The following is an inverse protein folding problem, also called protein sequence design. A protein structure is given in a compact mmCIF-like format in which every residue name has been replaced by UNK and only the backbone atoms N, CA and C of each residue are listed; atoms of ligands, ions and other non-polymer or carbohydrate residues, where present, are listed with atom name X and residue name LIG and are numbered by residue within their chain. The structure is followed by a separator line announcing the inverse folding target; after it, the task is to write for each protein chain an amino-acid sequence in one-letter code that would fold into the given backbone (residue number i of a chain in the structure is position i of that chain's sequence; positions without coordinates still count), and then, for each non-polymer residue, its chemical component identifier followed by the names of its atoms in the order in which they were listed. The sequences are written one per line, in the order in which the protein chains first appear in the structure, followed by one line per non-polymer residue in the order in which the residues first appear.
data_IF_949747302079
#
_entry.id   IF_949747302079
#
_cell.length_a   1.000
_cell.length_b   1.000
_cell.length_c   1.000
_cell.angle_alpha   90.00
_cell.angle_beta   90.00
_cell.angle_gamma   90.00
#
_symmetry.space_group_name_H-M   'P 1'
#
loop_
_entity.id
_entity.type
_entity.pdbx_description
1 polymer ?
#
# COMPACT_ATOMS: atom_id res chain seq x y z
N UNK A 1 -9.42 -15.95 8.66
CA UNK A 1 -9.51 -14.45 9.11
C UNK A 1 -7.84 -13.97 9.01
N UNK A 2 -7.73 -13.51 7.65
CA UNK A 2 -6.82 -12.62 7.52
C UNK A 2 -5.95 -11.13 7.76
N UNK A 3 -7.23 -10.44 8.23
CA UNK A 3 -7.24 -9.03 9.00
C UNK A 3 -5.75 -8.39 9.33
N UNK A 4 -4.69 -8.20 8.74
CA UNK A 4 -3.77 -7.71 9.42
C UNK A 4 -4.23 -6.32 10.29
N UNK A 5 -3.46 -5.69 11.05
CA UNK A 5 -3.74 -4.13 11.95
C UNK A 5 -3.13 -3.30 11.25
N UNK A 6 -2.38 -3.54 9.98
CA UNK A 6 -2.72 -2.55 8.86
C UNK A 6 -4.02 -2.09 8.41
N UNK A 7 -4.62 -3.22 7.88
CA UNK A 7 -5.79 -3.04 7.45
C UNK A 7 -6.68 -2.16 8.41
N UNK A 8 -7.13 -2.76 9.56
CA UNK A 8 -7.76 -1.70 10.69
C UNK A 8 -7.28 -0.48 10.56
N UNK A 9 -6.11 -0.28 10.57
CA UNK A 9 -5.18 1.35 10.88
C UNK A 9 -5.64 1.84 9.50
N UNK A 10 -5.96 1.47 8.46
CA UNK A 10 -6.34 2.17 6.95
C UNK A 10 -7.25 2.18 6.78
N UNK A 11 -8.04 1.54 6.91
CA UNK A 11 -9.96 1.50 7.22
C UNK A 11 -10.11 3.08 7.94
N UNK A 12 -9.04 2.85 9.05
CA UNK A 12 -9.69 4.09 10.39
C UNK A 12 -9.28 5.32 10.01
N UNK A 13 -8.31 5.29 8.45
CA UNK A 13 -7.66 7.02 8.26
C UNK A 13 -6.50 7.04 9.46
N UNK A 14 -5.84 6.05 10.29
CA UNK A 14 -4.87 6.23 10.99
C UNK A 14 -3.94 6.17 10.69
N UNK A 15 -2.94 7.53 9.91
CA UNK A 15 -1.88 7.28 9.36
C UNK A 15 -0.69 7.29 10.14
N UNK A 16 -1.32 7.48 11.58
CA UNK A 16 0.28 7.06 12.61
C UNK A 16 0.49 5.73 12.89
N UNK A 17 -1.30 5.14 12.94
CA UNK A 17 -0.43 3.79 13.32
C UNK A 17 -0.18 2.98 12.12
N UNK A 18 -0.60 3.54 11.22
CA UNK A 18 -0.07 2.97 9.87
C UNK A 18 1.13 3.15 9.86
N UNK A 19 2.05 4.25 10.15
CA UNK A 19 3.24 4.73 10.24
C UNK A 19 4.08 3.77 11.03
N UNK A 20 3.50 3.70 12.68
CA UNK A 20 4.27 2.34 13.40
C UNK A 20 4.58 1.48 12.95
N UNK A 21 3.15 0.78 12.49
CA UNK A 21 3.06 -0.46 11.96
C UNK A 21 4.46 -1.05 10.65
N UNK A 22 3.98 0.00 9.84
CA UNK A 22 5.15 -0.13 8.75
C UNK A 22 6.53 0.22 9.19
N UNK A 23 7.30 0.93 10.31
CA UNK A 23 8.38 0.91 11.02
C UNK A 23 8.65 -0.30 11.55
N UNK A 24 7.60 -0.84 11.93
CA UNK A 24 7.67 -2.69 13.01
C UNK A 24 7.62 -3.71 11.80
N UNK A 25 7.71 -2.75 10.63
CA UNK A 25 8.34 -4.07 9.61
C UNK A 25 6.47 -4.91 9.18
N UNK A 26 5.65 -4.20 9.33
CA UNK A 26 4.56 -4.53 8.74
C UNK A 26 4.49 -5.02 7.63
N UNK A 27 3.40 -5.94 6.63
CA UNK A 27 4.02 -6.05 5.56
C UNK A 27 3.04 -5.27 4.71
N UNK A 28 3.13 -4.20 4.15
CA UNK A 28 2.32 -3.00 3.34
C UNK A 28 1.28 -3.65 2.32
N UNK A 29 1.80 -4.86 1.73
CA UNK A 29 1.13 -5.24 0.35
C UNK A 29 -0.21 -7.20 0.97
N UNK A 30 -0.01 -7.03 2.25
CA UNK A 30 -0.68 -7.87 2.70
C UNK A 30 -2.28 -7.85 2.21
N UNK A 31 -2.61 -8.81 1.75
CA UNK A 31 -4.01 -8.96 1.00
C UNK A 31 -5.14 -9.99 2.19
N UNK A 32 -6.08 -9.71 2.35
CA UNK A 32 -6.94 -10.48 2.91
C UNK A 32 -7.93 -10.71 1.96
N UNK A 33 -8.79 -11.37 2.77
CA UNK A 33 -9.95 -12.10 1.89
C UNK A 33 -11.63 -11.26 2.45
N UNK A 34 -12.20 -10.70 1.81
CA UNK A 34 -13.01 -9.53 2.17
C UNK A 34 -14.35 -10.11 1.02
N UNK A 35 -15.72 -10.52 1.78
CA UNK A 35 -16.88 -10.49 -0.06
C UNK A 35 -16.43 -11.30 -1.30
N UNK A 36 -15.13 -12.35 -1.17
CA UNK A 36 -14.90 -12.63 -2.13
C UNK A 36 -13.65 -12.49 -3.17
N UNK A 37 -13.17 -10.85 -2.70
CA UNK A 37 -11.94 -10.46 -3.22
C UNK A 37 -11.11 -10.16 -2.28
N UNK A 38 -10.00 -9.96 -3.14
CA UNK A 38 -8.59 -9.55 -2.10
C UNK A 38 -8.72 -8.52 -2.28
N UNK A 39 -8.14 -7.67 -0.87
CA UNK A 39 -8.69 -6.51 -0.58
C UNK A 39 -6.99 -5.98 0.16
N UNK A 40 -6.44 -4.77 -0.09
CA UNK A 40 -5.17 -4.79 0.56
C UNK A 40 -5.52 -3.40 1.39
N UNK A 41 -4.56 -3.07 2.09
CA UNK A 41 -4.85 -2.06 3.32
C UNK A 41 -5.01 -0.22 2.17
N UNK A 42 -4.26 -0.53 1.08
CA UNK A 42 -4.48 0.79 0.02
C UNK A 42 -5.54 0.89 -0.67
N UNK A 43 -6.76 -0.21 -0.85
CA UNK A 43 -7.76 -0.35 -1.34
C UNK A 43 -8.99 0.14 -0.27
N UNK A 44 -8.50 0.27 1.04
CA UNK A 44 -9.36 0.31 2.08
C UNK A 44 -8.85 1.44 2.34
N UNK A 45 -8.05 2.41 2.19
CA UNK A 45 -7.50 3.23 2.40
C UNK A 45 -8.71 4.15 1.11
N UNK A 46 -8.27 3.94 -0.18
CA UNK A 46 -8.44 4.70 -1.16
C UNK A 46 -10.63 4.44 -1.36
N UNK A 47 -11.10 3.31 -1.54
CA UNK A 47 -12.43 3.21 -0.54
C UNK A 47 -13.10 4.31 -0.22
N UNK A 48 -12.12 4.78 1.49
CA UNK A 48 -12.36 5.47 2.04
C UNK A 48 -12.15 7.10 2.11
N UNK A 49 -11.52 7.39 0.84
CA UNK A 49 -11.34 8.84 0.68
C UNK A 49 -9.57 8.85 1.94
N UNK A 50 -8.84 8.04 2.42
CA UNK A 50 -7.92 8.57 3.59
C UNK A 50 -6.44 9.16 2.57
N UNK A 51 -6.60 10.04 1.63
CA UNK A 51 -5.24 10.65 1.15
C UNK A 51 -4.05 10.41 1.98
N UNK A 52 -4.04 11.39 3.40
CA UNK A 52 -2.84 10.70 4.07
C UNK A 52 -2.52 9.86 4.29
N UNK A 53 -3.34 8.47 4.40
CA UNK A 53 -3.05 7.51 4.52
C UNK A 53 -2.40 6.20 3.07
N UNK A 54 -3.08 6.64 2.12
CA UNK A 54 -2.96 6.12 0.82
C UNK A 54 -1.33 6.93 0.32
N UNK A 55 -1.19 8.34 0.61
CA UNK A 55 0.26 9.19 0.66
C UNK A 55 0.89 8.19 1.42
N UNK A 56 1.01 7.66 2.81
CA UNK A 56 1.88 6.87 3.32
C UNK A 56 1.81 5.42 3.08
N UNK A 57 1.27 4.93 2.47
CA UNK A 57 1.25 3.42 2.36
C UNK A 57 1.69 3.82 0.92
N UNK A 58 1.88 4.21 0.27
CA UNK A 58 2.65 4.78 -1.16
C UNK A 58 4.00 4.85 -0.73
N UNK A 59 4.03 5.89 -0.04
CA UNK A 59 5.77 6.26 0.62
C UNK A 59 6.85 5.17 1.23
N UNK A 60 5.62 4.31 1.65
CA UNK A 60 6.51 2.98 2.16
C UNK A 60 6.40 1.97 1.54
N UNK A 61 5.80 2.00 0.33
CA UNK A 61 5.84 0.94 -0.53
C UNK A 61 5.71 1.04 -1.83
N UNK A 62 6.42 2.49 -2.28
CA UNK A 62 7.14 2.39 -3.54
C UNK A 62 9.06 2.64 -3.66
N UNK A 63 9.31 1.18 -2.61
CA UNK A 63 10.58 0.82 -3.21
C UNK A 63 10.65 -0.47 -3.72
N UNK A 64 10.50 -0.56 -5.36
CA UNK A 64 11.08 -1.26 -6.07
C UNK A 64 10.60 -2.56 -6.03
N UNK A 65 9.40 -3.30 -7.04
CA UNK A 65 9.79 -4.27 -7.89
C UNK A 65 10.91 -3.70 -8.79
N UNK A 66 11.73 -4.72 -8.78
CA UNK A 66 13.00 -4.50 -9.59
C UNK A 66 13.11 -5.01 -10.47
N UNK A 67 12.37 -5.04 -11.63
CA UNK A 67 12.06 -5.23 -13.13
C UNK A 67 11.05 -4.40 -13.92
N UNK A 68 11.11 -3.84 -14.97
CA UNK A 68 12.42 -3.66 -15.94
C UNK A 68 12.48 -2.61 -16.75
N UNK A 69 13.72 -2.04 -17.49
CA UNK A 69 13.70 -0.83 -18.28
C UNK A 69 13.11 -1.31 -19.30
N UNK A 70 12.42 -0.67 -19.88
CA UNK A 70 12.63 -0.15 -21.61
C UNK A 70 11.34 0.98 -22.33
N UNK A 71 12.53 2.07 -23.07
CA UNK A 71 11.59 2.89 -23.26
C UNK A 71 11.99 4.39 -22.63
N UNK A 72 12.95 4.92 -22.82
CA UNK A 72 13.47 6.04 -24.07
C UNK A 72 14.50 6.44 -24.25
N UNK A 73 15.49 5.83 -24.55
CA UNK A 73 16.73 6.20 -25.22
C UNK A 73 16.46 6.71 -26.47
N UNK A 74 16.94 8.03 -26.88
CA UNK A 74 16.85 8.44 -28.25
C UNK A 74 17.91 8.42 -29.17
N UNK A 75 18.42 7.12 -29.49
CA UNK A 75 19.71 6.99 -30.11
C UNK A 75 18.84 7.21 -31.74
N UNK A 76 18.47 8.32 -32.42
CA UNK A 76 18.80 7.99 -34.22
C UNK A 76 19.63 9.18 -34.54
N UNK A 77 20.95 8.41 -35.04
CA UNK A 77 21.66 9.24 -36.01
C UNK A 77 20.59 10.01 -36.95
#
# INVERSE_FOLDING_TARGET
SGQSCLHIAAAMGHAVIVQILCEHGANVNQQFHLEGKYVTAYDLAESLQHDHVCQLLKSFNARQSPHCELSSNPETN
#
